data_IF_116678950479
#
_entry.id   IF_116678950479
#
_cell.length_a   1.000
_cell.length_b   1.000
_cell.length_c   1.000
_cell.angle_alpha   90.00
_cell.angle_beta   90.00
_cell.angle_gamma   90.00
#
_symmetry.space_group_name_H-M   'P 1'
#
loop_
_entity.id
_entity.type
_entity.pdbx_description
1 polymer ?
#
# COMPACT_ATOMS: atom_id res chain seq x y z
N UNK A 1 0.09 0.46 25.17
CA UNK A 1 -0.67 -0.04 25.40
C UNK A 1 -1.23 -0.23 23.97
N UNK A 2 -1.75 -1.76 23.82
CA UNK A 2 -2.59 -2.14 22.42
C UNK A 2 -3.68 -1.39 22.46
N UNK A 3 -4.09 -1.35 21.03
CA UNK A 3 -5.02 -0.48 21.02
C UNK A 3 -6.32 -1.38 20.03
N UNK A 4 -7.33 -0.82 20.41
CA UNK A 4 -8.72 -1.56 19.45
C UNK A 4 -9.24 -0.89 18.55
N UNK A 5 -9.09 -0.46 17.29
CA UNK A 5 -10.01 0.08 16.35
C UNK A 5 -11.46 0.41 16.64
N UNK A 6 -12.45 1.13 16.38
CA UNK A 6 -13.01 1.00 15.48
C UNK A 6 -13.57 1.06 14.66
N UNK A 7 -14.46 0.64 13.75
CA UNK A 7 -15.13 0.66 12.59
C UNK A 7 -14.71 1.87 12.01
N UNK A 8 -15.13 2.69 12.51
CA UNK A 8 -14.77 4.65 11.98
C UNK A 8 -13.49 4.53 11.72
N UNK A 9 -12.70 4.65 12.79
CA UNK A 9 -11.32 3.89 12.78
C UNK A 9 -10.77 3.50 11.50
N UNK A 10 -11.16 2.37 11.50
CA UNK A 10 -10.82 1.24 10.56
C UNK A 10 -10.72 2.52 8.99
N UNK A 11 -12.29 2.72 8.87
CA UNK A 11 -12.28 3.19 7.71
C UNK A 11 -11.54 4.37 7.30
N UNK A 12 -10.77 5.61 8.08
CA UNK A 12 -9.86 6.15 8.10
C UNK A 12 -8.30 5.69 7.43
N UNK A 13 -8.24 4.59 8.48
CA UNK A 13 -6.42 3.73 8.21
C UNK A 13 -6.75 3.01 6.32
N UNK A 14 -8.09 2.59 6.09
CA UNK A 14 -8.63 1.68 4.85
C UNK A 14 -8.49 3.14 4.07
N UNK A 15 -8.84 4.46 4.30
CA UNK A 15 -8.51 5.26 3.55
C UNK A 15 -7.13 5.93 3.04
N UNK A 16 -6.18 6.13 4.01
CA UNK A 16 -4.94 6.07 4.33
C UNK A 16 -4.18 4.75 3.57
N UNK A 17 -4.65 3.47 3.74
CA UNK A 17 -4.06 2.53 3.22
C UNK A 17 -4.09 2.35 1.62
N UNK A 18 -5.37 3.09 1.43
CA UNK A 18 -5.93 3.15 0.08
C UNK A 18 -4.75 4.26 -1.02
N UNK A 19 -4.71 5.12 -0.18
CA UNK A 19 -3.54 6.16 -1.24
C UNK A 19 -1.86 5.82 -1.25
N UNK A 20 -1.77 4.98 -0.13
CA UNK A 20 -0.99 4.13 -0.22
C UNK A 20 -0.63 2.97 -1.05
N UNK A 21 -1.73 2.17 -1.19
CA UNK A 21 -1.54 1.29 -2.42
C UNK A 21 -1.42 2.20 -3.68
N UNK A 22 -2.11 3.19 -3.87
CA UNK A 22 -2.16 3.86 -5.29
C UNK A 22 -1.02 4.45 -5.72
N UNK A 23 0.09 4.90 -4.93
CA UNK A 23 1.19 5.83 -4.58
C UNK A 23 2.23 4.09 -4.91
N UNK A 24 2.13 3.10 -4.48
CA UNK A 24 2.69 2.00 -4.82
C UNK A 24 2.66 1.69 -6.29
N UNK A 25 1.12 1.67 -7.11
CA UNK A 25 1.06 1.38 -8.12
C UNK A 25 1.58 2.36 -8.95
N UNK A 26 1.30 3.43 -8.74
CA UNK A 26 2.44 4.89 -9.77
C UNK A 26 3.70 4.35 -9.78
N UNK A 27 4.31 4.45 -8.42
CA UNK A 27 5.74 4.45 -8.73
C UNK A 27 6.48 3.04 -9.18
N UNK A 28 5.82 2.32 -8.96
CA UNK A 28 5.81 1.17 -9.83
C UNK A 28 5.84 1.26 -11.38
N UNK A 29 4.78 1.91 -11.91
CA UNK A 29 4.77 2.38 -13.15
C UNK A 29 6.02 3.24 -13.99
N UNK A 30 6.55 4.11 -12.84
CA UNK A 30 7.84 4.58 -12.47
C UNK A 30 9.12 3.99 -12.67
N UNK A 31 9.32 2.79 -12.03
CA UNK A 31 10.73 2.05 -12.57
C UNK A 31 11.21 1.60 -13.56
N UNK A 32 12.04 1.97 -13.99
CA UNK A 32 12.90 1.85 -14.59
C UNK A 32 14.71 1.78 -14.85
N UNK A 33 15.44 1.62 -15.20
CA UNK A 33 16.83 1.97 -15.80
C UNK A 33 16.70 3.23 -16.00
N UNK A 34 18.13 3.58 -15.34
CA UNK A 34 18.60 5.06 -15.77
C UNK A 34 17.87 6.29 -14.25
N UNK A 35 16.50 5.84 -13.72
CA UNK A 35 16.14 6.61 -12.88
C UNK A 35 16.81 6.87 -11.72
N UNK A 36 16.75 7.79 -10.69
CA UNK A 36 17.60 8.27 -9.43
C UNK A 36 16.01 8.15 -8.28
N UNK A 37 16.46 7.02 -6.95
CA UNK A 37 15.68 7.16 -5.87
C UNK A 37 14.95 8.45 -5.28
N UNK A 38 15.95 9.47 -5.80
CA UNK A 38 14.99 11.44 -5.03
C UNK A 38 14.19 11.00 -6.06
N UNK A 39 14.28 10.95 -7.86
CA UNK A 39 12.64 10.90 -9.04
C UNK A 39 11.33 10.10 -8.02
N UNK A 40 11.90 8.89 -7.66
CA UNK A 40 10.74 8.47 -6.75
C UNK A 40 10.24 8.32 -5.41
N UNK A 41 11.33 9.42 -4.98
CA UNK A 41 10.77 10.13 -3.25
C UNK A 41 10.10 11.09 -3.66
N UNK A 42 10.43 11.89 -4.77
CA UNK A 42 9.66 13.32 -5.11
C UNK A 42 7.99 13.24 -5.76
N UNK A 43 8.03 12.17 -6.73
CA UNK A 43 6.96 11.87 -7.28
C UNK A 43 5.71 10.86 -6.28
N UNK A 44 6.69 10.34 -5.02
CA UNK A 44 5.72 9.43 -3.99
C UNK A 44 5.24 11.01 -3.48
N UNK A 45 5.63 11.98 -3.27
CA UNK A 45 5.59 12.94 -2.36
C UNK A 45 4.41 13.90 -2.91
N UNK A 46 4.62 14.08 -4.47
CA UNK A 46 3.60 15.28 -5.20
C UNK A 46 2.16 14.01 -5.15
N UNK A 47 2.15 12.42 -5.12
CA UNK A 47 1.28 11.63 -5.22
C UNK A 47 0.38 11.80 -4.38
N UNK A 48 0.93 11.61 -3.06
CA UNK A 48 0.71 11.26 -1.78
C UNK A 48 -0.26 12.33 -1.41
N UNK A 49 0.52 13.91 -1.82
CA UNK A 49 -0.30 14.96 -1.10
C UNK A 49 -1.46 15.58 -2.10
N UNK A 50 -1.29 15.05 -3.83
CA UNK A 50 -2.49 15.05 -4.51
C UNK A 50 -3.83 14.48 -3.62
N UNK A 51 -3.59 13.31 -2.90
CA UNK A 51 -4.61 13.57 -2.70
C UNK A 51 -5.48 13.74 -1.05
N UNK A 52 -4.42 15.08 -0.57
CA UNK A 52 -4.45 15.58 0.58
C UNK A 52 -4.48 14.93 1.98
N UNK A 53 -3.21 13.78 1.59
CA UNK A 53 -2.76 13.28 2.54
C UNK A 53 -1.20 13.59 2.70
N UNK A 54 -0.53 13.40 3.61
CA UNK A 54 1.25 13.46 4.23
C UNK A 54 1.72 12.28 4.16
N UNK A 55 3.12 12.60 3.50
CA UNK A 55 4.16 11.33 3.42
C UNK A 55 4.05 11.23 5.14
N UNK A 56 3.99 9.44 5.57
CA UNK A 56 4.36 9.41 6.98
C UNK A 56 5.62 9.42 7.13
N UNK A 57 6.72 9.19 6.63
CA UNK A 57 8.10 9.49 6.98
C UNK A 57 8.67 10.54 7.73
N UNK A 58 8.48 11.54 6.22
CA UNK A 58 9.14 12.46 6.67
C UNK A 58 9.31 13.24 7.31
N UNK A 59 10.54 13.99 8.42
CA UNK A 59 11.04 14.41 9.49
C UNK A 59 10.42 13.24 10.93
N UNK A 60 9.84 12.12 10.77
CA UNK A 60 9.98 11.44 11.59
C UNK A 60 11.25 10.90 12.15
N UNK A 61 11.18 10.59 13.58
CA UNK A 61 12.79 10.68 13.73
C UNK A 61 13.77 11.40 13.09
N UNK A 62 13.60 12.62 12.92
CA UNK A 62 14.64 13.37 11.72
C UNK A 62 14.97 12.44 10.34
N UNK A 63 14.10 11.75 9.83
CA UNK A 63 14.19 10.76 8.68
C UNK A 63 13.75 11.98 7.35
N UNK A 64 14.99 12.18 6.26
CA UNK A 64 14.96 13.49 5.65
C UNK A 64 13.72 13.08 4.49
N UNK A 65 13.02 11.75 4.09
CA UNK A 65 12.76 11.90 2.94
C UNK A 65 11.21 11.56 2.99
N UNK A 66 10.38 11.53 2.29
CA UNK A 66 9.00 10.74 1.86
C UNK A 66 8.47 9.35 1.62
N UNK A 67 9.74 9.01 1.36
CA UNK A 67 9.56 6.80 1.45
C UNK A 67 10.89 6.88 2.00
N UNK A 68 10.64 5.72 2.35
CA UNK A 68 12.05 4.96 2.45
C UNK A 68 12.45 4.04 1.01
N UNK A 69 13.75 4.13 -0.24
CA UNK A 69 14.07 2.75 -1.21
C UNK A 69 15.51 2.79 -0.60
N UNK A 70 15.19 1.53 -0.75
CA UNK A 70 16.52 0.20 -0.65
C UNK A 70 16.59 -0.61 -1.97
N UNK A 71 17.83 -0.59 -1.76
CA UNK A 71 18.31 -1.31 -3.50
C UNK A 71 19.25 -1.99 -3.41
N UNK A 72 19.25 -3.45 -3.63
CA UNK A 72 19.83 -4.48 -3.69
C UNK A 72 20.01 -5.27 -2.16
N UNK A 73 21.29 -4.85 -1.87
CA UNK A 73 21.98 -5.00 -0.56
C UNK A 73 20.88 -4.37 0.83
N UNK A 74 20.62 -3.04 0.46
CA UNK A 74 19.63 -2.63 1.86
C UNK A 74 18.21 -3.17 1.75
N UNK A 75 18.09 -3.40 2.97
CA UNK A 75 17.03 -3.84 3.19
C UNK A 75 15.83 -3.33 3.80
N UNK A 76 16.54 -1.59 4.21
CA UNK A 76 15.68 -0.91 4.73
C UNK A 76 15.93 0.36 5.34
N UNK A 77 15.02 1.54 4.70
CA UNK A 77 15.17 2.71 5.28
C UNK A 77 16.35 3.00 5.07
N UNK A 78 17.05 2.98 3.29
CA UNK A 78 17.72 3.64 2.33
C UNK A 78 17.01 4.92 2.43
N UNK A 79 18.02 6.10 1.94
CA UNK A 79 17.86 7.65 1.90
C UNK A 79 17.80 7.66 0.69
N UNK A 80 16.39 8.00 -0.08
CA UNK A 80 16.71 8.58 -1.55
C UNK A 80 17.67 9.63 -1.72
N UNK A 81 18.49 9.32 -2.77
CA UNK A 81 19.34 10.31 -3.45
C UNK A 81 19.55 10.68 -4.74
N UNK A 82 20.80 10.36 -5.05
CA UNK A 82 21.63 10.21 -6.51
C UNK A 82 21.79 8.86 -6.95
N UNK A 83 21.56 7.68 -5.95
CA UNK A 83 21.05 6.57 -6.60
C UNK A 83 20.74 6.27 -7.62
N UNK A 84 21.40 6.14 -9.17
CA UNK A 84 20.66 5.65 -9.95
C UNK A 84 20.06 3.96 -10.11
N UNK A 85 19.35 3.76 -10.34
CA UNK A 85 18.57 2.52 -10.35
C UNK A 85 18.94 1.72 -12.02
N UNK A 86 19.70 0.79 -11.65
CA UNK A 86 20.17 -0.47 -13.72
C UNK A 86 19.41 -1.45 -13.56
N UNK A 87 19.39 -1.67 -14.62
CA UNK A 87 18.96 -3.39 -14.93
C UNK A 87 19.33 -3.99 -14.27
N UNK A 88 18.31 -5.12 -13.74
CA UNK A 88 19.07 -6.21 -12.60
C UNK A 88 18.85 -5.96 -11.61
N UNK A 89 18.65 -4.43 -11.07
CA UNK A 89 18.73 -3.99 -9.58
C UNK A 89 16.94 -4.68 -9.06
N UNK A 90 16.90 -4.78 -8.20
CA UNK A 90 16.01 -4.99 -7.09
C UNK A 90 15.55 -3.68 -6.24
N UNK A 91 14.58 -3.19 -6.08
CA UNK A 91 14.36 -1.96 -5.17
C UNK A 91 13.37 -2.04 -4.15
N UNK A 92 13.63 -2.13 -3.14
CA UNK A 92 12.44 -2.22 -2.03
C UNK A 92 11.98 -0.53 -1.73
N UNK A 93 10.71 -0.26 -2.16
CA UNK A 93 9.77 0.71 -1.68
C UNK A 93 8.94 0.70 -0.76
N UNK A 94 9.28 1.32 0.56
CA UNK A 94 8.49 2.14 1.35
C UNK A 94 7.66 2.95 1.88
N UNK A 95 6.48 2.93 2.37
CA UNK A 95 5.57 4.39 2.15
C UNK A 95 4.79 3.96 3.23
N UNK A 96 5.13 5.21 3.76
CA UNK A 96 3.78 5.47 5.13
C UNK A 96 3.49 6.42 4.40
N UNK A 97 1.54 6.52 4.64
CA UNK A 97 0.71 7.46 4.72
C UNK A 97 -0.21 7.76 6.04
N UNK A 98 -0.09 9.40 6.14
CA UNK A 98 -1.33 9.62 6.47
C UNK A 98 -2.57 10.68 6.25
N UNK A 99 -3.32 10.28 6.29
CA UNK A 99 -4.93 10.55 6.29
C UNK A 99 -5.68 10.88 7.48
N UNK A 100 -6.17 12.14 7.56
CA UNK A 100 -7.01 12.33 8.66
C UNK A 100 -6.64 12.06 10.28
N UNK A 101 -5.48 12.03 10.09
CA UNK A 101 -4.64 11.91 11.64
C UNK A 101 -4.57 9.98 11.89
N UNK A 102 -4.83 9.58 10.68
CA UNK A 102 -4.42 8.12 10.80
C UNK A 102 -3.10 7.50 9.86
N UNK A 103 -2.26 6.92 10.59
CA UNK A 103 -1.66 6.11 9.51
C UNK A 103 -1.69 4.86 8.90
N UNK A 104 -1.06 4.73 7.71
CA UNK A 104 -0.62 3.27 7.08
C UNK A 104 0.56 3.22 6.36
N UNK A 105 0.72 2.17 6.51
CA UNK A 105 1.96 1.40 6.18
C UNK A 105 2.47 0.15 5.22
N UNK A 106 3.33 0.45 4.27
CA UNK A 106 3.44 -0.94 3.53
C UNK A 106 4.32 -0.87 2.14
N UNK A 107 5.55 -1.90 2.33
CA UNK A 107 6.42 -2.08 1.72
C UNK A 107 6.54 -3.26 0.50
N UNK A 108 7.27 -2.92 -0.86
CA UNK A 108 7.47 -3.74 -2.20
C UNK A 108 8.61 -3.88 -2.41
N UNK A 109 8.91 -4.76 -3.08
CA UNK A 109 10.11 -5.20 -3.55
C UNK A 109 9.75 -5.07 -4.94
N UNK A 110 10.21 -4.44 -6.05
CA UNK A 110 10.52 -4.72 -7.56
C UNK A 110 11.54 -4.45 -8.12
N UNK A 111 11.18 -5.84 -9.22
CA UNK A 111 12.76 -5.68 -10.41
C UNK A 111 12.65 -5.05 -11.29
N UNK A 112 14.28 -4.41 -11.21
CA UNK A 112 14.27 -3.46 -12.08
C UNK A 112 14.27 -3.90 -13.58
N UNK A 113 13.49 -3.87 -15.11
CA UNK A 113 13.98 -4.67 -15.90
C UNK A 113 14.07 -6.45 -15.72
N UNK A 114 14.91 -6.96 -15.94
CA UNK A 114 15.19 -8.27 -16.24
C UNK A 114 15.86 -8.60 -15.02
N UNK A 115 15.93 -8.81 -14.28
CA UNK A 115 16.41 -9.67 -12.91
C UNK A 115 17.14 -11.13 -12.81
N UNK A 116 18.15 -11.22 -11.97
CA UNK A 116 18.38 -13.03 -11.86
C UNK A 116 17.58 -13.38 -11.07
N UNK A 117 17.51 -15.22 -12.04
CA UNK A 117 16.82 -15.90 -11.05
C UNK A 117 16.91 -16.38 -9.51
N UNK A 118 18.16 -16.07 -9.01
CA UNK A 118 18.22 -15.74 -7.64
C UNK A 118 16.94 -13.95 -6.87
N UNK A 119 17.27 -13.64 -7.51
CA UNK A 119 16.40 -12.00 -7.11
C UNK A 119 15.15 -12.44 -7.44
N UNK A 120 14.56 -12.56 -8.17
CA UNK A 120 13.07 -13.73 -8.55
C UNK A 120 12.36 -14.54 -7.43
N UNK A 121 13.39 -15.19 -7.60
CA UNK A 121 13.34 -16.29 -6.09
C UNK A 121 13.07 -15.79 -5.09
N UNK A 122 14.04 -14.56 -4.65
CA UNK A 122 14.09 -13.80 -3.53
C UNK A 122 12.51 -13.59 -3.13
N UNK A 123 12.57 -12.11 -4.32
CA UNK A 123 11.29 -11.51 -4.46
C UNK A 123 10.02 -12.03 -3.97
N UNK A 124 9.67 -14.11 -4.52
CA UNK A 124 8.39 -14.15 -4.99
C UNK A 124 8.38 -15.23 -2.99
N UNK A 125 9.73 -15.53 -2.71
CA UNK A 125 9.47 -16.27 -1.28
C UNK A 125 8.82 -15.20 -0.30
N UNK A 126 9.95 -13.78 -0.40
CA UNK A 126 9.26 -13.00 0.01
C UNK A 126 8.39 -12.48 0.67
N UNK A 127 7.37 -12.36 -0.99
CA UNK A 127 5.83 -11.85 -0.57
C UNK A 127 5.23 -12.81 -0.29
N UNK A 128 5.68 -14.35 -0.40
CA UNK A 128 5.02 -15.49 -0.01
C UNK A 128 4.78 -15.91 1.50
N UNK A 129 6.12 -15.81 2.27
CA UNK A 129 6.38 -15.43 3.72
C UNK A 129 5.77 -14.58 4.24
N UNK A 130 5.22 -13.33 3.62
CA UNK A 130 4.38 -12.14 4.14
C UNK A 130 3.08 -12.89 4.36
N UNK A 131 2.34 -13.68 3.09
CA UNK A 131 1.05 -13.85 3.33
C UNK A 131 0.77 -15.10 3.95
N UNK A 132 1.73 -16.56 4.36
CA UNK A 132 1.63 -17.36 4.93
C UNK A 132 1.90 -16.87 6.62
N UNK A 133 2.69 -15.65 7.03
CA UNK A 133 2.12 -15.43 8.26
C UNK A 133 0.38 -14.84 8.44
N UNK A 134 0.28 -13.67 7.59
CA UNK A 134 -1.10 -13.31 7.86
C UNK A 134 -2.43 -14.17 7.60
N UNK A 135 -1.63 -15.39 7.40
CA UNK A 135 -2.90 -16.63 7.40
C UNK A 135 -3.11 -17.34 9.00
N UNK A 136 -2.00 -17.13 10.16
CA UNK A 136 -2.05 -17.21 11.42
C UNK A 136 -2.57 -15.81 12.26
N UNK A 137 -3.84 -15.24 11.02
CA UNK A 137 -3.94 -13.58 11.91
C UNK A 137 -5.55 -13.97 12.18
N UNK A 138 -5.95 -14.46 13.20
CA UNK A 138 -7.34 -14.08 13.74
C UNK A 138 -7.38 -13.67 15.09
N UNK A 139 -8.94 -13.51 15.50
CA UNK A 139 -9.20 -13.30 16.70
C UNK A 139 -9.19 -14.19 17.70
N UNK A 140 -8.69 -14.37 19.13
CA UNK A 140 -7.77 -15.34 19.76
C UNK A 140 -6.37 -15.67 19.59
N UNK A 141 -6.04 -15.95 18.29
CA UNK A 141 -4.52 -16.39 18.07
C UNK A 141 -3.31 -15.33 18.78
N UNK A 142 -2.27 -16.49 18.90
CA UNK A 142 -0.90 -16.09 19.30
C UNK A 142 -0.75 -14.72 18.35
N UNK A 143 0.16 -13.43 18.61
CA UNK A 143 0.75 -13.01 17.71
C UNK A 143 2.36 -13.98 17.27
N UNK A 144 2.80 -14.68 18.41
CA UNK A 144 4.14 -15.48 17.78
C UNK A 144 3.70 -16.45 16.91
N UNK A 145 2.87 -17.24 16.25
CA UNK A 145 2.18 -17.76 15.12
C UNK A 145 2.79 -16.94 14.12
N UNK A 146 2.53 -15.42 14.04
CA UNK A 146 2.53 -14.44 12.43
C UNK A 146 4.20 -14.85 12.17
N UNK A 147 5.28 -14.38 12.97
CA UNK A 147 6.67 -14.73 13.10
C UNK A 147 7.61 -16.01 12.87
N UNK A 148 6.66 -16.95 14.03
CA UNK A 148 6.90 -18.78 14.27
C UNK A 148 6.69 -19.45 12.20
N UNK A 149 5.72 -18.89 11.50
CA UNK A 149 5.08 -19.34 9.65
C UNK A 149 6.11 -18.66 9.69
N UNK A 150 6.41 -17.33 9.74
CA UNK A 150 7.15 -16.78 8.42
C UNK A 150 8.49 -17.45 8.40
N UNK A 151 9.24 -17.49 9.94
CA UNK A 151 10.74 -17.88 9.92
C UNK A 151 10.88 -19.77 9.26
N UNK A 152 9.69 -20.51 10.22
CA UNK A 152 9.63 -21.98 9.47
C UNK A 152 9.54 -22.10 7.22
N UNK A 153 8.84 -20.98 7.03
CA UNK A 153 8.59 -20.99 5.30
C UNK A 153 10.02 -20.22 5.30
N UNK A 154 10.41 -19.49 5.53
CA UNK A 154 11.75 -18.83 5.01
C UNK A 154 12.87 -19.81 5.09
N UNK A 155 13.18 -20.45 6.49
CA UNK A 155 14.02 -21.46 6.75
C UNK A 155 13.79 -22.61 5.58
N UNK A 156 12.78 -23.18 5.25
CA UNK A 156 12.15 -23.93 4.48
C UNK A 156 13.23 -23.85 2.77
N UNK A 157 13.22 -22.56 2.57
CA UNK A 157 13.54 -22.17 1.05
C UNK A 157 15.48 -21.48 1.43
N UNK A 158 15.68 -21.80 2.35
CA UNK A 158 17.36 -21.02 2.83
C UNK A 158 17.55 -19.72 3.00
N UNK A 159 16.30 -19.08 2.93
CA UNK A 159 16.41 -17.40 3.46
C UNK A 159 16.64 -16.93 4.39
N UNK A 160 17.31 -16.00 4.46
CA UNK A 160 18.13 -15.09 5.80
C UNK A 160 16.50 -14.43 6.32
N UNK A 161 16.36 -14.78 7.24
CA UNK A 161 15.30 -13.69 8.18
C UNK A 161 15.71 -12.72 9.26
N UNK A 162 15.62 -11.86 8.80
CA UNK A 162 16.00 -10.45 9.92
C UNK A 162 15.29 -10.21 11.08
N UNK A 163 15.78 -10.31 11.94
CA UNK A 163 15.52 -10.01 13.34
C UNK A 163 15.59 -9.60 14.32
N UNK A 164 16.26 -8.18 13.82
CA UNK A 164 16.69 -7.15 14.21
C UNK A 164 16.07 -6.01 14.28
N UNK A 165 15.18 -5.90 13.19
CA UNK A 165 13.81 -5.06 12.72
C UNK A 165 12.53 -6.08 12.93
N UNK A 166 11.72 -5.70 13.39
CA UNK A 166 10.27 -6.28 13.14
C UNK A 166 9.27 -5.07 12.98
N UNK A 167 7.92 -5.70 12.60
CA UNK A 167 6.67 -5.33 12.04
C UNK A 167 6.44 -4.16 13.43
N UNK A 168 4.98 -3.84 13.92
CA UNK A 168 4.39 -3.02 14.67
C UNK A 168 3.08 -3.00 14.78
N UNK A 169 2.38 -2.40 16.02
CA UNK A 169 0.96 -1.62 15.88
C UNK A 169 0.88 -0.77 15.24
N UNK A 170 0.01 -0.25 14.34
CA UNK A 170 -0.52 0.83 13.80
C UNK A 170 -1.91 1.69 13.93
N UNK A 171 -2.00 2.72 13.58
CA UNK A 171 -2.93 3.61 14.05
C UNK A 171 -3.14 5.24 14.08
N UNK A 172 -3.29 5.92 15.00
CA UNK A 172 -3.10 7.24 15.24
C UNK A 172 -1.23 7.81 15.13
N UNK A 173 -0.78 6.58 15.49
CA UNK A 173 1.19 6.59 15.37
C UNK A 173 1.39 5.73 14.24
N UNK A 174 2.56 6.06 13.75
CA UNK A 174 3.03 5.25 12.87
C UNK A 174 3.66 3.69 13.24
N UNK A 175 4.29 4.10 14.63
CA UNK A 175 4.36 2.76 15.26
C UNK A 175 3.53 2.81 16.81
N UNK A 176 3.07 2.07 16.75
CA UNK A 176 2.27 1.03 18.33
C UNK A 176 2.72 0.04 18.77
N UNK A 177 1.89 -0.13 20.02
CA UNK A 177 2.39 -1.48 20.50
C UNK A 177 1.23 -2.59 19.84
N UNK A 178 1.82 -3.98 19.24
CA UNK A 178 2.45 -4.65 19.98
C UNK A 178 3.78 -4.43 18.83
N UNK A 179 5.35 -4.82 18.83
CA UNK A 179 5.88 -5.43 17.88
C UNK A 179 5.49 -6.83 17.42
N UNK A 180 5.75 -7.02 16.54
CA UNK A 180 5.05 -8.14 15.35
C UNK A 180 6.30 -8.67 15.34
N UNK A 181 7.18 -9.74 15.55
CA UNK A 181 8.77 -9.99 15.10
C UNK A 181 8.38 -10.90 13.76
N UNK A 182 9.45 -11.41 13.19
CA UNK A 182 9.07 -12.32 11.49
C UNK A 182 10.01 -13.56 12.18
N UNK A 183 10.12 -13.82 13.15
CA UNK A 183 10.40 -14.87 14.12
C UNK A 183 9.92 -15.44 15.32
N UNK A 184 10.31 -16.38 15.84
CA UNK A 184 9.61 -16.89 16.91
C UNK A 184 8.97 -18.41 17.29
N UNK A 185 7.93 -18.52 18.09
CA UNK A 185 7.57 -19.75 18.53
C UNK A 185 5.85 -19.89 18.71
N UNK A 186 5.02 -20.80 17.90
CA UNK A 186 4.14 -21.15 17.76
C UNK A 186 3.32 -20.87 19.59
N UNK A 187 2.19 -20.24 19.39
CA UNK A 187 1.21 -20.29 20.75
C UNK A 187 2.31 -19.57 22.08
N UNK A 188 3.08 -18.30 21.62
CA UNK A 188 3.70 -17.17 22.60
C UNK A 188 3.05 -16.24 21.79
N UNK A 189 3.19 -15.55 23.21
CA UNK A 189 3.28 -13.47 22.75
C UNK A 189 1.67 -13.38 22.93
N UNK A 190 1.09 -12.29 22.72
CA UNK A 190 0.28 -11.24 22.86
C UNK A 190 -1.11 -12.41 22.79
N UNK A 191 -2.27 -12.40 22.32
CA UNK A 191 -3.58 -12.93 22.16
C UNK A 191 -4.19 -12.05 21.52
N UNK A 192 -4.31 -11.98 20.10
CA UNK A 192 -4.83 -11.11 18.95
C UNK A 192 -6.22 -10.87 19.52
N UNK A 193 -6.90 -10.01 19.17
CA UNK A 193 -7.84 -9.39 19.07
C UNK A 193 -8.82 -8.50 17.85
N UNK A 194 -9.73 -8.75 17.46
CA UNK A 194 -10.89 -8.44 16.25
C UNK A 194 -10.36 -6.64 16.81
N UNK A 195 -10.36 -5.56 15.65
CA UNK A 195 -9.88 -4.53 15.92
C UNK A 195 -8.34 -4.20 15.55
N UNK A 196 -7.55 -4.97 16.46
CA UNK A 196 -6.13 -5.06 16.27
C UNK A 196 -5.33 -4.18 15.10
N UNK A 197 -4.72 -3.31 14.46
CA UNK A 197 -4.31 -2.97 13.44
C UNK A 197 -2.87 -3.21 13.73
N UNK A 198 -2.49 -3.89 12.54
CA UNK A 198 -0.47 -4.61 12.30
C UNK A 198 0.22 -4.33 11.45
N UNK A 199 1.23 -3.70 11.16
CA UNK A 199 2.01 -4.04 10.24
C UNK A 199 2.67 -5.07 10.11
N UNK A 200 2.78 -5.95 9.22
CA UNK A 200 3.55 -7.32 9.49
C UNK A 200 4.88 -7.04 7.73
N UNK A 201 5.79 -7.50 8.39
CA UNK A 201 6.89 -6.65 7.43
C UNK A 201 7.69 -7.48 7.41
N UNK A 202 7.79 -9.09 6.41
CA UNK A 202 8.80 -10.05 6.53
C UNK A 202 9.97 -9.36 5.95
N UNK A 203 11.35 -9.12 6.06
CA UNK A 203 12.40 -8.83 5.48
C UNK A 203 13.30 -9.96 4.88
N UNK A 204 13.65 -10.37 4.42
CA UNK A 204 14.23 -11.48 4.03
C UNK A 204 15.40 -11.67 2.98
N UNK A 205 16.79 -12.57 3.42
CA UNK A 205 17.67 -12.03 2.74
C UNK A 205 18.15 -13.59 1.79
N UNK A 206 18.90 -13.42 1.01
CA UNK A 206 19.41 -14.37 -0.13
C UNK A 206 20.77 -14.92 1.13
N UNK A 207 21.20 -14.56 2.03
CA UNK A 207 22.31 -14.63 2.68
C UNK A 207 22.32 -14.86 3.74
N UNK A 208 23.37 -13.91 4.63
CA UNK A 208 23.55 -14.22 6.03
C UNK A 208 21.57 -13.25 6.53
N UNK A 209 21.42 -13.67 7.80
CA UNK A 209 20.71 -12.92 8.46
C UNK A 209 21.14 -11.27 8.84
N UNK A 210 22.36 -11.33 9.40
CA UNK A 210 23.34 -10.49 9.81
C UNK A 210 22.96 -9.00 9.22
N UNK A 211 22.85 -7.90 10.19
CA UNK A 211 22.72 -6.43 9.50
C UNK A 211 24.13 -5.56 9.71
N UNK A 212 24.11 -4.54 9.36
CA UNK A 212 24.95 -3.34 10.12
C UNK A 212 24.02 -2.37 9.37
N UNK A 213 24.30 -1.25 10.34
CA UNK A 213 23.77 0.20 9.68
C UNK A 213 24.59 1.09 8.82
N UNK A 214 24.78 1.82 7.74
CA UNK A 214 25.66 2.82 6.95
C UNK A 214 26.33 3.64 8.02
N UNK A 215 26.91 4.66 7.25
CA UNK A 215 27.48 5.73 8.18
C UNK A 215 26.57 7.07 8.22
N UNK A 216 25.39 6.72 7.39
CA UNK A 216 24.29 7.68 7.51
C UNK A 216 23.02 7.34 8.45
N UNK A 217 23.73 6.65 9.67
CA UNK A 217 22.91 6.25 10.92
C UNK A 217 21.32 5.40 10.29
N UNK A 218 21.03 5.30 9.16
CA UNK A 218 19.50 4.90 8.63
C UNK A 218 19.54 3.84 7.63
N UNK A 219 20.74 3.65 6.32
CA UNK A 219 20.22 2.77 6.00
C UNK A 219 20.72 1.21 6.45
N UNK A 220 19.88 0.39 6.12
CA UNK A 220 20.17 -0.85 7.07
C UNK A 220 20.73 -1.83 6.00
N UNK A 221 21.80 -2.69 5.88
CA UNK A 221 22.02 -3.37 4.80
C UNK A 221 22.60 -5.22 4.93
N UNK A 222 22.56 -5.79 4.05
CA UNK A 222 23.40 -7.21 5.10
C UNK A 222 24.45 -7.22 4.74
N UNK A 223 24.85 -7.88 6.07
CA UNK A 223 26.18 -7.87 6.20
C UNK A 223 27.24 -9.14 4.80
N UNK A 224 26.93 -9.72 4.16
CA UNK A 224 27.65 -10.47 3.17
C UNK A 224 27.01 -9.35 1.85
N UNK A 225 26.36 -8.74 1.59
CA UNK A 225 26.03 -7.63 0.40
C UNK A 225 25.25 -8.65 -0.39
N UNK A 226 24.77 -9.70 -0.01
CA UNK A 226 23.21 -10.07 -0.79
C UNK A 226 22.52 -9.47 -0.53
N UNK A 227 21.67 -9.83 -1.83
CA UNK A 227 19.94 -9.25 -1.93
C UNK A 227 19.11 -9.53 -1.19
N UNK A 228 18.74 -8.65 -0.17
CA UNK A 228 17.43 -8.14 0.57
C UNK A 228 16.19 -8.32 0.16
N UNK A 229 14.98 -8.58 0.16
CA UNK A 229 13.71 -7.95 -0.46
C UNK A 229 12.44 -7.88 1.11
N UNK A 230 11.83 -6.87 1.08
CA UNK A 230 11.15 -6.16 1.90
C UNK A 230 9.45 -6.49 1.43
N UNK A 231 8.66 -6.78 2.02
CA UNK A 231 7.31 -6.98 1.93
C UNK A 231 6.33 -7.03 3.08
N UNK A 232 5.11 -5.98 2.96
CA UNK A 232 4.81 -5.34 4.36
C UNK A 232 3.59 -4.91 3.79
N UNK A 233 2.31 -5.13 4.38
CA UNK A 233 0.75 -4.92 5.02
C UNK A 233 0.57 -4.06 5.97
N UNK A 234 -0.32 -3.06 6.07
CA UNK A 234 -0.79 -2.90 7.38
C UNK A 234 -2.73 -3.82 7.33
N UNK A 235 -2.68 -4.24 8.38
CA UNK A 235 -3.58 -5.20 8.41
C UNK A 235 -4.96 -4.82 10.08
N UNK A 236 -6.08 -5.41 9.52
CA UNK A 236 -6.66 -5.77 10.82
C UNK A 236 -7.36 -6.80 11.16
N UNK A 237 -7.09 -7.27 12.29
CA UNK A 237 -7.51 -8.58 12.57
C UNK A 237 -9.06 -8.64 13.21
N UNK A 238 -9.25 -9.58 12.32
CA UNK A 238 -10.67 -9.68 12.58
C UNK A 238 -11.44 -10.74 12.96
N UNK A 239 -12.05 -11.12 13.53
CA UNK A 239 -13.39 -12.93 14.10
C UNK A 239 -12.56 -14.17 13.77
N UNK A 240 -12.51 -14.23 12.23
CA UNK A 240 -12.23 -15.03 11.44
C UNK A 240 -10.79 -15.13 10.57
N UNK A 241 -10.21 -14.32 10.54
CA UNK A 241 -9.08 -13.46 9.98
C UNK A 241 -8.59 -12.33 10.39
N UNK A 242 -8.30 -11.64 9.11
CA UNK A 242 -7.63 -10.80 8.85
C UNK A 242 -8.33 -10.28 7.96
N UNK A 243 -8.12 -8.31 7.79
CA UNK A 243 -8.43 -7.70 6.33
C UNK A 243 -6.82 -6.93 6.01
N UNK A 244 -6.43 -6.90 4.66
CA UNK A 244 -5.65 -5.97 4.44
C UNK A 244 -6.10 -4.15 4.10
N UNK A 245 -5.74 -3.64 4.80
CA UNK A 245 -5.89 -1.84 4.87
C UNK A 245 -5.13 -1.26 3.51
N UNK A 246 -3.77 -1.63 3.29
CA UNK A 246 -2.96 -1.22 2.32
C UNK A 246 -3.29 -2.02 0.82
N UNK A 247 -4.09 -2.13 0.52
CA UNK A 247 -4.20 -3.14 -0.72
C UNK A 247 -5.10 -2.32 -1.94
N UNK A 248 -5.92 -3.57 -2.98
CA UNK A 248 -7.07 -2.78 -3.41
C UNK A 248 -8.09 -2.46 -2.73
N UNK A 249 -8.39 -1.84 -2.61
CA UNK A 249 -9.91 -1.25 -1.78
C UNK A 249 -11.06 -1.05 -2.72
N UNK A 250 -11.73 -2.15 -3.39
CA UNK A 250 -12.81 -1.91 -4.09
C UNK A 250 -13.95 -0.93 -3.10
N UNK A 251 -13.75 0.72 -3.09
CA UNK A 251 -14.82 0.81 -2.08
C UNK A 251 -16.18 0.46 -2.23
N UNK A 252 -16.55 -0.42 -1.07
CA UNK A 252 -18.11 -1.09 -1.31
C UNK A 252 -19.11 -0.03 -1.49
N UNK A 253 -19.36 -0.10 -2.49
CA UNK A 253 -19.90 0.97 -3.50
C UNK A 253 -20.27 2.06 -2.78
N UNK A 254 -19.04 3.58 -2.55
CA UNK A 254 -19.66 4.73 -1.75
C UNK A 254 -21.57 4.87 -2.34
N UNK A 255 -22.43 4.99 -1.73
CA UNK A 255 -23.74 5.37 -1.90
C UNK A 255 -23.05 6.62 -2.76
N UNK A 256 -22.94 6.36 -3.92
CA UNK A 256 -22.98 7.25 -5.65
C UNK A 256 -24.57 7.90 -5.01
N UNK A 257 -24.35 9.30 -5.45
CA UNK A 257 -25.63 9.86 -5.25
C UNK A 257 -25.96 9.93 -6.52
N UNK A 258 -26.84 9.18 -6.80
CA UNK A 258 -27.32 8.88 -8.32
C UNK A 258 -28.48 10.05 -8.30
N UNK A 259 -28.14 10.80 -9.57
CA UNK A 259 -29.16 12.00 -10.13
C UNK A 259 -29.73 11.54 -11.16
N UNK A 260 -31.01 12.00 -11.38
CA UNK A 260 -31.11 12.18 -12.81
C UNK A 260 -30.52 13.46 -13.53
N UNK A 261 -30.64 13.83 -14.95
CA UNK A 261 -29.86 15.26 -15.67
C UNK A 261 -30.56 14.93 -16.73
N UNK A 262 -30.07 16.14 -17.79
CA UNK A 262 -29.85 16.14 -19.35
C UNK A 262 -28.74 16.54 -19.70
N UNK A 263 -28.17 15.84 -20.41
CA UNK A 263 -27.09 16.07 -21.26
C UNK A 263 -27.29 17.11 -22.46
N UNK A 264 -26.56 18.55 -22.34
CA UNK A 264 -26.62 19.27 -22.60
C UNK A 264 -25.47 19.72 -23.14
N UNK A 265 -24.23 18.92 -23.31
CA UNK A 265 -22.90 18.91 -24.39
C UNK A 265 -22.38 17.94 -24.77
N UNK A 266 -21.77 17.90 -25.51
CA UNK A 266 -20.84 16.30 -25.68
C UNK A 266 -19.34 16.79 -26.07
N UNK A 267 -18.45 17.14 -25.39
CA UNK A 267 -17.18 17.50 -24.97
C UNK A 267 -15.77 16.16 -25.44
N UNK A 268 -15.44 16.02 -26.36
CA UNK A 268 -14.74 14.91 -26.32
C UNK A 268 -14.95 13.31 -25.98
N UNK A 269 -15.05 12.41 -24.70
CA UNK A 269 -15.30 11.37 -24.43
C UNK A 269 -16.14 11.78 -23.02
N UNK A 270 -16.22 13.15 -22.87
CA UNK A 270 -16.94 13.69 -21.64
C UNK A 270 -17.95 14.47 -22.09
N UNK A 271 -19.21 14.55 -21.00
CA UNK A 271 -20.77 15.22 -21.16
C UNK A 271 -21.08 16.28 -20.63
N UNK A 272 -21.45 17.33 -20.50
CA UNK A 272 -22.09 18.22 -19.85
C UNK A 272 -23.17 17.71 -19.65
N UNK A 273 -24.01 17.36 -17.95
CA UNK A 273 -25.14 17.14 -17.79
C UNK A 273 -25.81 18.27 -16.79
N UNK A 274 -26.44 18.87 -16.94
CA UNK A 274 -27.61 19.35 -16.15
C UNK A 274 -28.44 18.70 -14.99
N UNK A 275 -28.35 18.88 -14.01
CA UNK A 275 -29.13 17.46 -13.22
C UNK A 275 -30.06 18.02 -12.67
N UNK A 276 -31.50 17.49 -12.44
CA UNK A 276 -32.65 17.97 -12.04
C UNK A 276 -32.91 19.40 -10.75
N UNK A 277 -31.51 19.15 -9.97
CA UNK A 277 -31.46 20.09 -9.23
C UNK A 277 -30.89 21.56 -9.80
N UNK A 278 -30.85 21.79 -11.25
CA UNK A 278 -29.83 22.47 -11.43
C UNK A 278 -28.52 22.82 -11.94
N UNK A 279 -27.77 21.88 -11.00
CA UNK A 279 -26.34 22.17 -10.74
C UNK A 279 -25.53 21.00 -12.11
N UNK A 280 -24.46 21.45 -13.11
CA UNK A 280 -24.06 21.09 -13.80
C UNK A 280 -22.69 20.96 -13.85
N UNK A 281 -22.92 19.23 -14.67
CA UNK A 281 -21.70 18.55 -13.73
C UNK A 281 -20.81 17.69 -15.43
N UNK A 282 -19.81 17.52 -14.98
CA UNK A 282 -18.52 16.95 -16.01
C UNK A 282 -19.66 15.44 -15.85
N UNK A 283 -19.63 14.32 -17.11
CA UNK A 283 -19.84 13.27 -16.94
C UNK A 283 -19.06 12.46 -17.82
N UNK A 284 -18.50 11.42 -17.68
CA UNK A 284 -17.99 10.26 -18.62
C UNK A 284 -19.14 8.99 -18.80
N UNK A 285 -19.35 8.34 -19.83
CA UNK A 285 -20.27 7.04 -20.02
C UNK A 285 -19.34 6.07 -18.92
N UNK A 286 -20.03 5.19 -18.19
CA UNK A 286 -19.80 4.17 -17.52
C UNK A 286 -18.98 2.82 -18.49
N UNK A 287 -18.03 2.19 -17.87
CA UNK A 287 -16.92 0.74 -18.63
C UNK A 287 -18.37 0.02 -18.96
N UNK A 288 -19.40 -0.21 -18.19
CA UNK A 288 -20.40 -1.21 -18.91
C UNK A 288 -21.62 -0.68 -20.12
N UNK A 289 -21.77 0.98 -19.98
CA UNK A 289 -22.11 1.46 -21.13
C UNK A 289 -21.68 1.06 -22.68
N UNK A 290 -19.89 1.31 -22.24
CA UNK A 290 -19.46 1.49 -23.23
C UNK A 290 -19.11 0.25 -23.72
N UNK A 291 -19.26 -0.53 -23.32
CA UNK A 291 -19.16 -2.43 -23.64
C UNK A 291 -20.22 -2.81 -24.36
N UNK A 292 -21.60 -2.15 -24.11
CA UNK A 292 -22.53 -2.34 -24.55
C UNK A 292 -22.90 -1.12 -26.13
N UNK A 293 -21.56 -1.00 -26.14
CA UNK A 293 -22.06 0.41 -26.95
C UNK A 293 -23.09 1.41 -27.16
N UNK A 294 -23.42 1.57 -25.71
CA UNK A 294 -24.50 2.72 -25.49
C UNK A 294 -24.30 3.61 -26.18
N UNK A 295 -24.59 4.56 -26.95
CA UNK A 295 -24.15 6.02 -27.43
C UNK A 295 -25.01 6.87 -26.78
N UNK A 296 -24.72 7.77 -26.21
CA UNK A 296 -24.96 9.38 -25.53
C UNK A 296 -25.16 10.37 -26.27
N UNK A 297 -25.98 11.64 -26.68
CA UNK A 297 -26.28 12.43 -27.11
C UNK A 297 -27.01 13.72 -26.65
N UNK A 298 -26.63 14.92 -27.04
CA UNK A 298 -27.19 15.92 -26.07
C UNK A 298 -28.43 16.07 -26.70
N UNK A 299 -29.56 16.18 -25.31
CA UNK A 299 -30.68 15.97 -25.48
C UNK A 299 -30.97 14.65 -24.64
N UNK A 300 -30.13 13.72 -24.47
CA UNK A 300 -30.68 12.40 -23.54
C UNK A 300 -30.65 12.63 -21.81
N UNK A 301 -32.13 12.30 -21.48
CA UNK A 301 -32.16 11.56 -20.09
C UNK A 301 -30.96 10.92 -19.75
N UNK A 302 -30.13 11.44 -18.66
CA UNK A 302 -29.08 9.93 -18.05
C UNK A 302 -29.06 9.90 -16.65
N UNK A 303 -29.10 9.20 -15.90
CA UNK A 303 -28.25 8.50 -14.60
C UNK A 303 -27.30 9.09 -14.44
N UNK A 304 -26.97 9.61 -13.67
CA UNK A 304 -25.01 10.36 -13.02
C UNK A 304 -24.79 9.97 -11.74
N UNK A 305 -24.22 8.80 -11.56
CA UNK A 305 -23.67 8.97 -10.75
C UNK A 305 -22.07 9.81 -9.85
N UNK A 306 -22.18 10.41 -8.83
CA UNK A 306 -21.49 11.54 -8.28
C UNK A 306 -20.74 10.86 -7.03
N UNK A 307 -19.60 10.55 -6.86
CA UNK A 307 -18.99 11.02 -5.49
C UNK A 307 -19.15 12.24 -4.84
N UNK A 308 -19.45 12.19 -3.59
CA UNK A 308 -20.09 12.61 -2.11
C UNK A 308 -18.93 13.66 -2.27
N UNK A 309 -18.04 13.06 -2.24
CA UNK A 309 -16.32 14.16 -2.11
C UNK A 309 -16.18 14.92 -3.25
N UNK A 310 -16.76 14.78 -4.38
CA UNK A 310 -16.89 15.54 -6.47
C UNK A 310 -17.72 15.06 -6.96
N UNK A 311 -18.33 16.33 -6.09
CA UNK A 311 -20.34 16.48 -7.03
C UNK A 311 -19.69 17.42 -8.18
N UNK A 312 -18.80 17.88 -9.09
CA UNK A 312 -18.75 18.17 -10.11
C UNK A 312 -18.28 17.44 -11.20
N UNK A 313 -17.76 16.12 -11.00
CA UNK A 313 -17.84 15.44 -11.88
C UNK A 313 -18.52 13.96 -11.70
N UNK A 314 -18.82 13.12 -12.55
CA UNK A 314 -19.59 11.43 -12.69
C UNK A 314 -19.64 10.94 -13.66
N UNK A 315 -20.02 9.92 -13.15
CA UNK A 315 -20.34 8.80 -14.20
C UNK A 315 -21.63 8.20 -14.75
N UNK A 316 -22.06 8.35 -16.20
CA UNK A 316 -22.83 8.05 -16.60
C UNK A 316 -23.50 6.26 -16.19
N UNK A 317 -24.57 6.50 -15.82
CA UNK A 317 -24.27 4.57 -15.35
C UNK A 317 -25.80 4.00 -16.30
N UNK A 318 -26.64 5.09 -16.69
CA UNK A 318 -28.08 4.87 -17.60
C UNK A 318 -28.45 5.51 -18.21
N UNK A 319 -29.16 5.64 -19.56
CA UNK A 319 -29.73 6.57 -20.54
C UNK A 319 -31.07 6.18 -20.96
N UNK A 320 -31.43 7.13 -20.11
CA UNK A 320 -33.14 7.09 -20.31
C UNK A 320 -33.58 6.85 -21.60
N UNK A 321 -34.99 6.24 -22.20
CA UNK A 321 -35.63 6.53 -23.26
C UNK A 321 -36.18 7.70 -23.35
#
# INVERSE_FOLDING_TARGET
MVTIKSEEEITKMKEAGHINYLTHQYLKSLIKPGITTEYLNEEADKFIRSYGAEPGFLNMYDFPKSVCISVNEEIVHGIPGKRVVNEGDIVSIDIGVVKDGYHSDSAWTYPVGKVSKEKEYLLHHTEKALFVGLKEIKDGAKLGNIGARIEQYAKKHNLGVVQELVGHGIGTSLHEEPDVPNYGKYNTGLTLKSGMTLAVEPMLNLGTRKIYVLEDDWTIVTRDNKPSAHFEHTIVVRDDGYEILTGEWTMAKEATLEFEGKVIDAIKDDYKVELDNGSIVMAHVSGKMRMNMIRVLPGDRVTVELSPYDITRGRITYRGK
#
